data_IF_955592171545
#
_entry.id   IF_955592171545
#
_cell.length_a   1.000
_cell.length_b   1.000
_cell.length_c   1.000
_cell.angle_alpha   90.00
_cell.angle_beta   90.00
_cell.angle_gamma   90.00
#
_symmetry.space_group_name_H-M   'P 1'
#
loop_
_entity.id
_entity.type
_entity.pdbx_description
1 polymer ?
#
# COMPACT_ATOMS: atom_id res chain seq x y z
N UNK A 1 10.93 10.96 -22.78
CA UNK A 1 10.01 10.15 -23.02
C UNK A 1 8.84 10.50 -21.21
N UNK A 2 7.43 10.95 -21.90
CA UNK A 2 6.27 11.25 -21.31
C UNK A 2 5.66 10.13 -20.15
N UNK A 3 6.49 9.76 -19.32
CA UNK A 3 5.59 8.79 -17.93
C UNK A 3 4.85 9.37 -17.96
N UNK A 4 3.42 9.45 -18.38
CA UNK A 4 2.54 9.81 -17.69
C UNK A 4 2.27 8.61 -16.53
N UNK A 5 2.70 8.98 -15.35
CA UNK A 5 1.94 8.05 -14.35
C UNK A 5 0.60 7.44 -14.20
N UNK A 6 0.26 6.78 -15.08
CA UNK A 6 -0.70 5.95 -15.42
C UNK A 6 -0.98 5.95 -13.55
N UNK A 7 -2.36 6.78 -13.12
CA UNK A 7 -2.61 6.84 -12.19
C UNK A 7 -3.27 5.08 -11.49
N UNK A 8 -3.01 4.58 -10.84
CA UNK A 8 -3.54 3.09 -10.77
C UNK A 8 -5.02 3.28 -11.24
N UNK A 9 -5.84 1.75 -11.66
CA UNK A 9 -6.98 1.77 -11.91
C UNK A 9 -8.03 1.98 -10.25
N UNK A 10 -9.06 2.61 -10.60
CA UNK A 10 -10.11 3.37 -9.19
C UNK A 10 -11.27 2.65 -9.54
N UNK A 11 -11.18 1.79 -10.52
CA UNK A 11 -12.46 0.79 -10.42
C UNK A 11 -12.83 0.22 -9.28
N UNK A 12 -14.57 -0.25 -9.28
CA UNK A 12 -14.66 -0.96 -8.36
C UNK A 12 -14.05 -2.40 -7.99
N UNK A 13 -13.93 -2.80 -8.88
CA UNK A 13 -13.55 -4.65 -8.85
C UNK A 13 -11.49 -4.45 -8.30
N UNK A 14 -11.09 -3.16 -9.01
CA UNK A 14 -9.45 -3.19 -8.21
C UNK A 14 -9.34 -2.31 -7.45
N UNK A 15 -10.44 -1.49 -6.32
CA UNK A 15 -10.46 -1.33 -5.07
C UNK A 15 -10.27 -2.55 -4.20
N UNK A 16 -11.52 -3.71 -4.85
CA UNK A 16 -12.21 -4.47 -4.25
C UNK A 16 -10.97 -5.81 -4.17
N UNK A 17 -10.39 -5.97 -5.30
CA UNK A 17 -9.12 -6.58 -5.61
C UNK A 17 -7.90 -6.46 -4.56
N UNK A 18 -7.62 -5.36 -4.41
CA UNK A 18 -6.60 -4.38 -3.38
C UNK A 18 -7.44 -4.89 -1.84
N UNK A 19 -8.01 -4.21 -1.57
CA UNK A 19 -8.93 -4.38 -0.57
C UNK A 19 -8.70 -5.70 -0.04
N UNK A 20 -9.16 -7.00 -0.78
CA UNK A 20 -8.72 -8.15 -0.39
C UNK A 20 -7.89 -8.69 -0.20
N UNK A 21 -6.92 -8.08 -1.12
CA UNK A 21 -5.11 -8.54 -0.73
C UNK A 21 -4.52 -8.14 0.19
N UNK A 22 -5.09 -6.74 0.80
CA UNK A 22 -4.24 -6.12 1.85
C UNK A 22 -4.53 -6.43 3.38
N UNK A 23 -6.40 -7.04 3.39
CA UNK A 23 -6.89 -7.51 4.54
C UNK A 23 -6.38 -8.79 5.14
N UNK A 24 -5.95 -9.84 3.63
CA UNK A 24 -5.74 -11.02 3.84
C UNK A 24 -3.37 -10.80 4.46
N UNK A 25 -3.01 -10.00 3.75
CA UNK A 25 -1.87 -9.31 4.57
C UNK A 25 -2.09 -9.33 6.16
N UNK A 26 -2.85 -8.21 6.24
CA UNK A 26 -3.36 -7.39 7.96
C UNK A 26 -3.66 -9.04 8.49
N UNK A 27 -4.68 -9.84 8.40
CA UNK A 27 -4.49 -10.77 9.09
C UNK A 27 -3.92 -11.52 9.65
N UNK A 28 -3.02 -11.85 8.61
CA UNK A 28 -1.61 -12.96 8.42
C UNK A 28 -0.67 -11.70 9.54
N UNK A 29 -0.08 -10.41 9.30
CA UNK A 29 0.74 -9.99 10.40
C UNK A 29 0.05 -10.20 11.61
N UNK A 30 -1.03 -9.98 11.74
CA UNK A 30 -1.49 -9.63 12.89
C UNK A 30 -1.62 -11.32 13.98
N UNK A 31 -1.83 -11.98 13.27
CA UNK A 31 -1.27 -13.71 13.81
C UNK A 31 -0.04 -13.55 14.13
N UNK A 32 0.94 -12.36 13.67
CA UNK A 32 2.20 -12.33 14.05
C UNK A 32 2.78 -11.53 15.20
N UNK A 33 1.86 -11.00 15.61
CA UNK A 33 2.07 -9.88 16.90
C UNK A 33 2.16 -8.72 16.03
N UNK A 34 1.39 -8.15 14.67
CA UNK A 34 1.17 -6.74 14.20
C UNK A 34 0.48 -6.19 15.24
N UNK A 35 0.47 -5.03 15.70
CA UNK A 35 -0.75 -4.50 16.32
C UNK A 35 -1.02 -3.05 15.46
N UNK A 36 -0.48 -2.66 15.13
CA UNK A 36 -0.93 -0.80 14.39
C UNK A 36 0.40 -0.45 14.30
N UNK A 37 0.42 0.07 12.68
CA UNK A 37 1.35 1.31 13.08
C UNK A 37 0.69 2.54 11.89
N UNK A 38 0.85 3.29 12.50
CA UNK A 38 -0.30 4.69 11.46
C UNK A 38 0.08 5.03 10.02
N UNK A 39 1.81 4.85 9.66
CA UNK A 39 1.77 5.09 8.66
C UNK A 39 1.67 4.18 7.82
N UNK A 40 2.01 2.65 8.09
CA UNK A 40 1.74 1.82 6.65
C UNK A 40 -0.15 1.70 6.93
N UNK A 41 -1.55 1.90 7.89
CA UNK A 41 -2.23 1.82 7.77
C UNK A 41 -2.51 2.87 6.66
N UNK A 42 -2.25 3.97 6.89
CA UNK A 42 -2.11 5.14 5.86
C UNK A 42 -2.14 5.15 4.55
N UNK A 43 -0.93 4.45 4.61
CA UNK A 43 -0.52 3.64 2.98
C UNK A 43 -1.51 3.17 2.00
N UNK A 44 -1.48 2.20 2.91
CA UNK A 44 -2.67 1.26 2.82
C UNK A 44 -3.70 1.25 2.31
N UNK A 45 -4.40 2.27 2.65
CA UNK A 45 -6.09 3.07 2.28
C UNK A 45 -5.67 3.56 1.25
N UNK A 46 -4.54 4.73 0.86
CA UNK A 46 -4.09 5.26 -0.16
C UNK A 46 -3.69 4.39 -1.09
N UNK A 47 -3.13 2.86 -1.02
CA UNK A 47 -3.01 2.17 -2.14
C UNK A 47 -4.09 1.54 -2.79
N UNK A 48 -5.22 1.19 -1.98
CA UNK A 48 -6.16 0.23 -1.75
C UNK A 48 -7.03 1.20 -2.89
N UNK A 49 -6.89 2.10 -2.47
CA UNK A 49 -7.85 3.73 -3.21
C UNK A 49 -7.38 4.09 -4.55
N UNK A 50 -5.65 3.28 -4.56
CA UNK A 50 -5.94 4.13 -5.99
C UNK A 50 -4.97 5.13 -6.21
N UNK A 51 -4.86 5.76 -4.86
CA UNK A 51 -4.39 7.33 -4.56
C UNK A 51 -2.53 7.10 -5.12
N UNK A 52 -2.44 6.36 -4.47
CA UNK A 52 -0.99 6.13 -5.08
C UNK A 52 -0.42 4.78 -5.76
N UNK A 53 0.92 4.87 -6.37
CA UNK A 53 1.36 3.08 -7.04
C UNK A 53 2.15 2.40 -5.76
N UNK A 54 2.19 1.19 -6.26
CA UNK A 54 2.74 0.52 -5.39
C UNK A 54 4.44 1.31 -5.45
N UNK A 55 5.26 1.51 -5.95
CA UNK A 55 5.91 2.38 -5.71
C UNK A 55 6.26 3.29 -4.58
N UNK A 56 5.40 4.30 -4.70
CA UNK A 56 5.19 5.13 -3.83
C UNK A 56 4.52 4.61 -2.69
N UNK A 57 4.13 3.36 -2.42
CA UNK A 57 3.51 3.09 -0.80
C UNK A 57 4.70 2.41 -0.61
N UNK A 58 5.52 1.47 -1.40
CA UNK A 58 6.68 1.43 -1.26
C UNK A 58 7.90 2.21 -0.42
N UNK A 59 8.18 3.72 -0.99
CA UNK A 59 8.88 4.51 -0.49
C UNK A 59 8.05 5.20 0.66
N UNK A 60 6.52 4.73 1.06
CA UNK A 60 6.30 5.63 1.82
C UNK A 60 6.71 4.46 3.68
N UNK A 61 6.54 3.14 3.17
CA UNK A 61 6.58 2.26 4.30
C UNK A 61 7.84 1.60 4.73
N UNK A 62 8.49 1.38 3.49
CA UNK A 62 10.08 1.28 3.37
C UNK A 62 10.67 2.30 4.17
N UNK A 63 11.64 2.31 5.48
CA UNK A 63 12.37 3.27 5.82
C UNK A 63 13.89 3.30 5.17
N UNK A 64 14.80 3.77 4.32
CA UNK A 64 15.58 3.51 3.98
C UNK A 64 16.62 3.43 4.50
N UNK A 65 17.42 2.77 3.93
CA UNK A 65 18.16 2.66 5.28
C UNK A 65 19.42 3.62 5.09
N UNK A 66 19.78 3.88 6.34
CA UNK A 66 21.01 5.32 6.30
C UNK A 66 22.19 4.53 5.96
N UNK A 67 22.88 5.22 4.46
CA UNK A 67 23.82 5.21 3.93
C UNK A 67 24.88 5.48 5.47
N UNK A 68 25.04 4.40 6.16
CA UNK A 68 26.56 5.23 6.90
C UNK A 68 28.32 5.24 5.86
#
# INVERSE_FOLDING_TARGET
MNLHHVRPDRSPEAVARRRKATDQARAANVRQGYVFDPVLEAATEAYVAGEITRDEYRARVIREPKRS
#
